data_IF_185176996939
#
_entry.id   IF_185176996939
#
_cell.length_a   1.000
_cell.length_b   1.000
_cell.length_c   1.000
_cell.angle_alpha   90.00
_cell.angle_beta   90.00
_cell.angle_gamma   90.00
#
_symmetry.space_group_name_H-M   'P 1'
#
loop_
_entity.id
_entity.type
_entity.pdbx_description
1 polymer ?
#
# COMPACT_ATOMS: atom_id res chain seq x y z
N UNK A 1 -25.93 -19.45 11.06
CA UNK A 1 -26.10 -18.08 11.29
C UNK A 1 -26.93 -17.64 11.27
N UNK A 2 -27.87 -16.50 11.78
CA UNK A 2 -28.68 -15.82 11.36
C UNK A 2 -28.56 -14.65 10.10
N UNK A 3 -29.15 -14.90 9.45
CA UNK A 3 -29.18 -14.01 8.18
C UNK A 3 -28.38 -12.47 8.08
N UNK A 4 -28.48 -11.56 9.01
CA UNK A 4 -27.65 -10.40 8.97
C UNK A 4 -26.52 -10.77 9.80
N UNK A 5 -25.80 -11.97 10.24
CA UNK A 5 -24.64 -12.23 10.39
C UNK A 5 -23.77 -12.46 9.59
N UNK A 6 -24.63 -13.26 8.38
CA UNK A 6 -23.58 -13.81 7.09
C UNK A 6 -22.30 -12.53 6.90
N UNK A 7 -21.29 -13.16 6.26
CA UNK A 7 -20.06 -12.13 5.92
C UNK A 7 -20.93 -11.23 4.64
N UNK A 8 -20.60 -10.57 4.35
CA UNK A 8 -20.91 -9.89 3.32
C UNK A 8 -20.10 -10.76 1.58
N UNK A 9 -21.25 -10.66 1.11
CA UNK A 9 -21.25 -11.34 -0.11
C UNK A 9 -20.90 -10.55 -1.28
N UNK A 10 -20.04 -10.36 -2.32
CA UNK A 10 -19.99 -9.12 -3.70
C UNK A 10 -21.24 -9.99 -4.00
N UNK A 11 -21.27 -10.62 -4.82
CA UNK A 11 -22.31 -11.12 -5.53
C UNK A 11 -23.77 -11.06 -4.83
N UNK A 12 -23.82 -10.68 -3.80
CA UNK A 12 -25.46 -10.25 -3.18
C UNK A 12 -26.38 -9.00 -4.24
N UNK A 13 -27.24 -9.77 -4.63
CA UNK A 13 -28.59 -9.18 -5.55
C UNK A 13 -29.17 -8.26 -4.92
N UNK A 14 -29.24 -7.67 -3.53
CA UNK A 14 -29.52 -6.19 -3.32
C UNK A 14 -28.53 -5.36 -3.58
N UNK A 15 -27.25 -5.69 -3.24
CA UNK A 15 -26.41 -4.37 -3.72
C UNK A 15 -26.39 -3.95 -4.69
N UNK A 16 -26.33 -5.31 -5.74
CA UNK A 16 -26.20 -5.13 -7.47
C UNK A 16 -27.71 -4.01 -8.17
N UNK A 17 -28.57 -4.50 -7.23
CA UNK A 17 -29.90 -3.40 -7.44
C UNK A 17 -29.63 -1.84 -6.94
N UNK A 18 -28.58 -1.55 -6.17
CA UNK A 18 -28.28 -0.06 -5.32
C UNK A 18 -27.23 0.72 -6.15
N UNK A 19 -26.30 -0.29 -7.02
CA UNK A 19 -25.37 0.16 -7.75
C UNK A 19 -25.89 0.56 -8.86
N UNK A 20 -26.27 -0.42 -10.30
CA UNK A 20 -27.09 -0.58 -11.04
C UNK A 20 -27.13 0.44 -11.44
N UNK A 21 -27.87 1.34 -11.18
CA UNK A 21 -28.44 2.47 -11.81
C UNK A 21 -27.37 3.91 -11.66
N UNK A 22 -26.34 3.75 -11.00
CA UNK A 22 -25.16 4.90 -10.53
C UNK A 22 -24.39 4.99 -11.73
N UNK A 23 -24.17 3.53 -12.84
CA UNK A 23 -23.45 3.93 -13.86
C UNK A 23 -24.53 4.09 -15.28
N UNK A 24 -24.20 4.19 -16.32
CA UNK A 24 -25.16 3.97 -17.36
C UNK A 24 -24.74 2.48 -17.96
N UNK A 25 -25.61 2.33 -19.11
CA UNK A 25 -26.42 0.78 -19.31
C UNK A 25 -24.90 0.22 -20.19
N UNK A 26 -24.40 1.81 -21.09
CA UNK A 26 -23.42 1.40 -21.97
C UNK A 26 -21.86 1.11 -20.88
N UNK A 27 -21.89 1.63 -19.77
CA UNK A 27 -20.37 1.93 -18.54
C UNK A 27 -20.75 -0.23 -18.22
N UNK A 28 -21.84 -0.69 -17.92
CA UNK A 28 -21.95 -2.02 -18.18
C UNK A 28 -21.87 -2.76 -18.98
N UNK A 29 -21.87 -2.78 -20.13
CA UNK A 29 -21.39 -3.23 -21.32
C UNK A 29 -19.87 -3.79 -20.71
N UNK A 30 -19.04 -2.79 -20.53
CA UNK A 30 -17.58 -2.58 -20.77
C UNK A 30 -16.83 -3.10 -19.40
N UNK A 31 -17.72 -2.66 -17.96
CA UNK A 31 -16.96 -3.39 -16.85
C UNK A 31 -18.36 -3.90 -16.15
N UNK A 32 -17.41 -5.45 -15.36
CA UNK A 32 -18.02 -6.38 -14.98
C UNK A 32 -19.21 -6.21 -13.52
N UNK A 33 -19.78 -6.19 -13.05
CA UNK A 33 -20.34 -6.12 -11.84
C UNK A 33 -18.92 -6.68 -10.99
N UNK A 34 -18.30 -7.75 -11.21
CA UNK A 34 -17.47 -8.43 -10.43
C UNK A 34 -16.44 -7.50 -9.92
N UNK A 35 -15.91 -6.97 -10.70
CA UNK A 35 -15.06 -5.59 -10.71
C UNK A 35 -15.54 -4.67 -10.14
N UNK A 36 -16.84 -3.80 -10.09
CA UNK A 36 -16.70 -2.95 -9.27
C UNK A 36 -17.01 -3.25 -7.90
N UNK A 37 -17.64 -4.38 -7.84
CA UNK A 37 -17.62 -4.98 -6.30
C UNK A 37 -16.57 -4.64 -5.71
N UNK A 38 -15.76 -5.74 -6.52
CA UNK A 38 -14.76 -5.95 -6.03
C UNK A 38 -13.17 -4.94 -5.94
N UNK A 39 -13.78 -3.40 -6.59
CA UNK A 39 -13.25 -1.81 -6.11
C UNK A 39 -13.57 -1.71 -5.35
N UNK A 40 -14.95 -1.50 -4.59
CA UNK A 40 -15.31 -0.62 -3.79
C UNK A 40 -15.67 -1.53 -1.98
N UNK A 41 -15.25 -2.87 -2.81
CA UNK A 41 -15.29 -3.55 -1.37
C UNK A 41 -14.22 -3.22 -0.71
N UNK A 42 -13.23 -3.26 -0.85
CA UNK A 42 -11.42 -3.20 -0.73
C UNK A 42 -10.83 -1.71 -0.26
N UNK A 43 -9.99 -2.26 0.85
CA UNK A 43 -9.50 -0.79 1.12
C UNK A 43 -7.89 -1.04 0.85
N UNK A 44 -7.13 0.22 0.91
CA UNK A 44 -5.52 0.05 1.08
C UNK A 44 -4.88 -0.98 1.72
N UNK A 45 -5.35 -1.24 3.04
CA UNK A 45 -4.97 -2.27 4.31
C UNK A 45 -5.36 -3.33 3.42
N UNK A 46 -6.39 -4.03 2.37
CA UNK A 46 -6.27 -4.99 2.16
C UNK A 46 -5.09 -5.64 0.74
N UNK A 47 -4.76 -4.48 0.56
CA UNK A 47 -4.04 -4.69 -0.96
C UNK A 47 -2.71 -4.40 -0.83
N UNK A 48 -2.40 -3.96 0.42
CA UNK A 48 -1.02 -2.93 0.11
C UNK A 48 -0.41 -3.46 1.68
N UNK A 49 0.88 -3.96 1.97
CA UNK A 49 1.64 -4.17 3.32
C UNK A 49 3.01 -2.74 3.29
N UNK A 50 2.94 -2.13 4.03
CA UNK A 50 3.79 -0.80 3.88
C UNK A 50 5.36 -1.73 4.54
N UNK A 51 6.24 -2.89 3.87
CA UNK A 51 7.14 -3.42 4.65
C UNK A 51 8.13 -2.63 5.03
N UNK A 52 8.37 -1.66 4.17
CA UNK A 52 9.60 -0.92 4.04
C UNK A 52 9.12 -0.02 5.83
N UNK A 53 8.34 0.45 5.92
CA UNK A 53 7.76 1.16 7.17
C UNK A 53 8.09 0.33 8.33
N UNK A 54 7.33 -0.77 8.05
CA UNK A 54 7.55 -1.89 9.55
C UNK A 54 8.76 -2.18 9.31
N UNK A 55 10.01 -2.46 9.03
CA UNK A 55 11.03 -2.86 8.98
C UNK A 55 11.72 -1.79 9.65
N UNK A 56 11.79 -0.25 9.16
CA UNK A 56 12.64 0.80 9.61
C UNK A 56 12.13 0.59 11.18
N UNK A 57 10.86 0.75 11.31
CA UNK A 57 10.30 1.53 13.06
C UNK A 57 10.60 -0.28 13.73
N UNK A 58 10.32 -1.16 13.44
CA UNK A 58 10.92 -2.62 14.14
C UNK A 58 12.43 -2.23 14.66
N UNK A 59 13.13 -1.81 13.33
CA UNK A 59 14.73 -1.98 13.84
C UNK A 59 15.04 -1.05 14.66
N UNK A 60 14.33 0.45 14.87
CA UNK A 60 14.63 1.83 15.51
C UNK A 60 13.99 0.98 16.76
N UNK A 61 12.64 0.64 17.16
CA UNK A 61 12.85 0.24 18.46
C UNK A 61 13.74 -1.40 19.13
N UNK A 62 14.04 -1.83 18.38
CA UNK A 62 15.12 -3.05 18.98
C UNK A 62 16.51 -2.55 18.84
N UNK A 63 16.79 -1.40 18.31
CA UNK A 63 17.69 -0.74 18.53
C UNK A 63 17.78 -0.09 20.24
N UNK A 64 16.53 0.07 20.39
CA UNK A 64 16.35 1.08 21.78
C UNK A 64 16.59 -0.18 22.69
N UNK A 65 15.72 -1.47 22.70
CA UNK A 65 15.49 -2.29 23.29
C UNK A 65 16.64 -2.79 23.57
N UNK A 66 18.07 -2.93 22.90
CA UNK A 66 18.93 -2.90 23.46
C UNK A 66 19.94 -2.05 24.17
N UNK A 67 20.44 -1.00 24.20
CA UNK A 67 20.57 0.27 24.37
C UNK A 67 20.01 0.26 26.00
N UNK A 68 18.71 0.12 25.97
CA UNK A 68 18.39 -0.01 27.32
C UNK A 68 18.62 -1.15 27.88
N UNK A 69 19.07 -2.44 27.20
CA UNK A 69 19.10 -3.28 28.24
C UNK A 69 20.48 -3.52 28.16
N UNK A 70 21.62 -3.06 27.72
CA UNK A 70 22.74 -2.70 28.01
C UNK A 70 23.12 -1.73 29.33
N UNK A 71 22.52 -0.93 29.35
CA UNK A 71 22.64 0.12 30.49
C UNK A 71 22.04 -0.66 31.41
N UNK A 72 20.85 -1.94 31.44
CA UNK A 72 20.34 -2.69 32.67
C UNK A 72 21.54 -3.28 33.26
N UNK A 73 22.68 -4.22 32.39
CA UNK A 73 23.44 -5.27 32.55
C UNK A 73 24.92 -4.81 32.69
N UNK A 74 24.67 -3.00 32.65
CA UNK A 74 25.91 -2.36 32.92
C UNK A 74 27.09 -2.95 31.81
N UNK A 75 26.67 -3.34 30.49
CA UNK A 75 27.37 -4.08 29.54
C UNK A 75 27.62 -2.81 28.04
N UNK A 76 28.67 -2.92 27.68
CA UNK A 76 28.56 -2.18 26.90
C UNK A 76 29.57 -0.64 27.23
N UNK A 77 30.22 0.00 25.78
CA UNK A 77 31.04 1.17 26.35
C UNK A 77 30.06 2.55 27.08
N UNK A 78 29.28 2.52 25.87
CA UNK A 78 28.37 3.76 26.00
C UNK A 78 27.35 3.66 27.76
N UNK A 79 27.04 2.60 27.42
CA UNK A 79 26.20 2.49 29.31
C UNK A 79 27.14 2.58 30.84
N UNK A 80 28.48 2.20 30.25
CA UNK A 80 29.81 2.03 31.29
C UNK A 80 29.69 3.71 31.32
N UNK A 81 29.86 4.76 30.29
CA UNK A 81 30.64 5.93 29.98
C UNK A 81 29.37 7.05 30.53
N UNK A 82 27.95 6.56 30.52
CA UNK A 82 26.82 7.11 31.19
C UNK A 82 26.78 7.07 32.49
N UNK A 83 26.89 5.85 32.97
CA UNK A 83 26.74 5.50 34.30
C UNK A 83 27.88 6.19 35.05
N UNK A 84 29.23 6.00 34.57
CA UNK A 84 30.42 6.93 35.22
C UNK A 84 30.34 8.47 35.08
N UNK A 85 29.32 9.21 34.05
CA UNK A 85 29.04 10.59 34.08
C UNK A 85 27.91 10.55 34.83
N UNK A 86 26.88 9.58 35.25
CA UNK A 86 25.81 9.95 36.21
C UNK A 86 26.51 10.01 37.63
N UNK A 87 27.61 8.92 37.98
CA UNK A 87 28.12 9.04 38.83
C UNK A 87 28.95 10.22 39.72
N UNK A 88 29.52 10.92 38.86
CA UNK A 88 30.82 11.74 38.88
C UNK A 88 30.17 13.30 38.77
N UNK A 89 28.60 13.12 38.46
CA UNK A 89 27.41 14.13 38.51
C UNK A 89 27.22 14.18 39.95
N UNK A 90 26.79 12.97 40.55
CA UNK A 90 26.55 12.99 41.97
C UNK A 90 27.87 13.43 42.88
N UNK A 91 28.51 12.73 42.64
CA UNK A 91 29.95 13.12 43.48
C UNK A 91 30.42 14.58 43.29
N UNK A 92 30.29 15.12 42.20
CA UNK A 92 30.54 16.70 42.30
C UNK A 92 29.28 17.56 43.22
N UNK A 93 28.19 17.01 43.03
CA UNK A 93 27.21 17.50 44.16
C UNK A 93 26.97 17.48 45.53
N UNK A 94 28.72 16.59 45.78
CA UNK A 94 28.48 16.76 47.55
C UNK A 94 27.98 15.31 47.83
N UNK A 95 27.21 14.66 47.14
CA UNK A 95 26.59 13.34 47.31
C UNK A 95 27.05 12.23 48.19
N UNK A 96 26.80 11.60 49.55
CA UNK A 96 27.58 10.25 50.03
C UNK A 96 27.65 9.18 49.17
N UNK A 97 28.49 8.52 49.43
CA UNK A 97 28.51 7.45 48.63
C UNK A 97 27.45 6.69 48.33
N UNK A 98 25.96 6.17 49.59
CA UNK A 98 25.10 5.99 48.26
C UNK A 98 24.45 7.01 47.54
N UNK A 99 24.46 8.01 47.55
CA UNK A 99 23.67 8.78 46.56
C UNK A 99 24.36 8.67 45.60
N UNK A 100 25.99 8.55 45.25
CA UNK A 100 26.45 8.15 43.92
C UNK A 100 26.27 6.79 43.56
N UNK A 101 26.11 5.90 44.60
CA UNK A 101 25.30 4.33 44.02
C UNK A 101 24.37 4.29 43.44
N UNK A 102 23.01 5.00 44.10
CA UNK A 102 21.93 4.93 43.89
C UNK A 102 21.98 5.72 42.28
N UNK A 103 22.32 7.00 42.31
CA UNK A 103 22.47 7.06 40.70
C UNK A 103 22.92 6.79 39.21
N UNK A 104 23.41 5.48 39.80
CA UNK A 104 24.24 4.58 39.12
C UNK A 104 22.98 2.79 38.63
N UNK A 105 22.12 3.19 39.48
CA UNK A 105 21.08 2.13 39.72
C UNK A 105 20.31 2.34 38.14
N UNK A 106 19.81 0.87 37.40
CA UNK A 106 19.06 1.19 36.68
C UNK A 106 17.66 1.30 37.48
N UNK A 107 16.84 2.61 36.90
CA UNK A 107 15.69 3.46 37.63
C UNK A 107 13.97 2.31 37.40
N UNK A 108 13.87 2.25 37.73
CA UNK A 108 12.26 1.56 37.68
C UNK A 108 11.61 2.08 36.33
N UNK A 109 11.57 3.59 36.34
CA UNK A 109 11.39 4.28 35.13
C UNK A 109 11.82 3.76 33.75
N UNK A 110 13.08 3.19 33.90
CA UNK A 110 13.81 2.49 32.71
C UNK A 110 13.30 1.21 32.57
N UNK A 111 13.14 0.70 33.55
CA UNK A 111 12.55 -0.88 33.22
C UNK A 111 11.29 -0.97 32.95
N UNK A 112 10.42 -0.08 32.92
CA UNK A 112 8.89 -0.17 32.47
C UNK A 112 9.21 0.69 31.09
N UNK A 113 10.10 1.21 31.01
CA UNK A 113 10.57 1.56 29.45
C UNK A 113 11.04 0.71 28.58
N UNK A 114 11.81 0.21 29.24
CA UNK A 114 12.71 -1.24 28.24
C UNK A 114 11.08 -2.61 27.99
N UNK A 115 10.37 -2.51 29.39
CA UNK A 115 9.33 -3.42 28.86
C UNK A 115 8.26 -3.04 27.78
N UNK A 116 8.01 -1.36 27.87
CA UNK A 116 6.93 -1.11 26.97
C UNK A 116 7.57 -0.88 25.36
N UNK A 117 8.93 -0.89 25.07
CA UNK A 117 9.58 -0.68 23.76
C UNK A 117 9.91 -2.51 23.69
N UNK A 118 9.97 -3.38 24.13
CA UNK A 118 10.38 -4.59 24.17
C UNK A 118 8.27 -5.05 23.30
N UNK A 119 7.94 -4.84 24.39
CA UNK A 119 6.14 -5.33 23.46
C UNK A 119 5.90 -4.69 22.32
N UNK A 120 5.94 -3.71 22.37
CA UNK A 120 5.89 -2.54 20.87
C UNK A 120 6.81 -3.05 19.75
N UNK A 121 7.61 -3.69 19.93
CA UNK A 121 8.55 -4.21 19.07
C UNK A 121 8.22 -5.44 18.41
N UNK A 122 7.63 -6.32 19.84
CA UNK A 122 6.98 -7.30 19.57
C UNK A 122 5.38 -7.22 18.35
N UNK A 123 4.74 -6.84 19.03
CA UNK A 123 3.88 -6.36 18.49
C UNK A 123 3.47 -6.08 17.18
N UNK A 124 4.43 -4.95 16.97
CA UNK A 124 4.72 -4.47 15.61
C UNK A 124 4.85 -5.49 14.69
N UNK A 125 6.11 -6.56 14.73
CA UNK A 125 6.48 -7.64 14.51
C UNK A 125 5.74 -8.87 14.02
N UNK A 126 4.55 -8.74 14.80
CA UNK A 126 3.33 -10.02 14.72
C UNK A 126 2.35 -9.36 13.59
N UNK A 127 2.23 -7.71 13.75
CA UNK A 127 1.13 -7.07 13.26
C UNK A 127 1.93 -7.02 11.89
N UNK A 128 3.30 -6.66 11.58
CA UNK A 128 3.76 -6.77 9.68
C UNK A 128 3.20 -8.25 9.23
N UNK A 129 3.80 -9.07 10.42
CA UNK A 129 3.06 -10.89 9.51
C UNK A 129 1.62 -10.90 9.13
N UNK A 130 1.03 -10.76 10.05
CA UNK A 130 -0.68 -10.74 9.89
C UNK A 130 -0.78 -9.99 8.70
N UNK A 131 -0.24 -8.72 8.73
CA UNK A 131 -0.83 -7.79 7.68
C UNK A 131 -0.45 -8.26 6.15
N UNK A 132 0.57 -8.85 5.86
CA UNK A 132 1.34 -9.51 5.02
C UNK A 132 0.57 -11.00 4.61
N UNK A 133 0.54 -11.54 5.65
CA UNK A 133 -1.14 -12.80 5.28
C UNK A 133 -1.79 -12.36 5.02
N UNK A 134 -2.68 -11.17 5.77
CA UNK A 134 -4.18 -11.04 4.78
C UNK A 134 -3.66 -10.32 3.46
N UNK A 135 -3.24 -9.49 3.14
CA UNK A 135 -2.86 -8.79 1.78
C UNK A 135 -2.45 -10.38 0.90
N UNK A 136 -1.45 -11.57 1.03
CA UNK A 136 -1.55 -12.20 0.23
C UNK A 136 -3.18 -13.18 0.11
N UNK A 137 -3.61 -13.12 1.06
CA UNK A 137 -5.07 -13.87 1.16
C UNK A 137 -6.17 -13.03 0.19
N UNK A 138 -6.23 -11.90 0.14
CA UNK A 138 -6.74 -11.14 -0.91
C UNK A 138 -6.23 -10.91 -1.91
N UNK A 139 -5.05 -11.16 -1.98
CA UNK A 139 -4.40 -11.39 -3.58
C UNK A 139 -4.97 -12.60 -4.02
N UNK A 140 -4.57 -13.68 -3.77
CA UNK A 140 -5.46 -15.16 -3.57
C UNK A 140 -6.87 -15.53 -4.24
N UNK A 141 -7.58 -14.41 -3.52
CA UNK A 141 -8.98 -14.17 -3.73
C UNK A 141 -9.24 -13.77 -4.99
N UNK A 142 -8.43 -12.42 -5.66
CA UNK A 142 -8.20 -11.33 -6.47
C UNK A 142 -7.87 -12.60 -8.07
N UNK A 143 -7.13 -13.33 -7.89
CA UNK A 143 -6.24 -14.59 -8.48
C UNK A 143 -7.32 -15.65 -8.95
N UNK A 144 -8.56 -15.72 -8.03
CA UNK A 144 -9.59 -16.78 -8.23
C UNK A 144 -11.12 -16.07 -9.19
N UNK A 145 -10.89 -14.95 -8.93
CA UNK A 145 -12.01 -14.31 -9.66
C UNK A 145 -11.48 -13.50 -11.19
N UNK A 146 -10.13 -13.23 -11.44
CA UNK A 146 -9.73 -12.54 -12.40
C UNK A 146 -10.24 -12.61 -14.16
N UNK A 147 -10.92 -13.70 -13.63
CA UNK A 147 -11.28 -13.90 -15.50
C UNK A 147 -12.90 -13.64 -15.74
N UNK A 148 -13.48 -13.28 -14.45
CA UNK A 148 -14.52 -12.92 -13.71
C UNK A 148 -14.57 -11.04 -14.47
N UNK A 149 -13.50 -10.46 -13.32
CA UNK A 149 -13.53 -8.89 -13.87
C UNK A 149 -13.71 -7.98 -15.06
N UNK A 150 -13.44 -8.28 -16.09
CA UNK A 150 -13.71 -8.11 -17.60
C UNK A 150 -13.73 -9.12 -17.93
N UNK A 151 -14.68 -8.88 -18.92
CA UNK A 151 -15.56 -10.18 -19.45
C UNK A 151 -14.99 -10.75 -20.23
N UNK A 152 -15.32 -11.41 -20.96
CA UNK A 152 -14.41 -12.08 -22.75
C UNK A 152 -15.80 -11.24 -23.43
N UNK A 153 -15.43 -9.94 -23.28
CA UNK A 153 -15.65 -9.43 -24.42
C UNK A 153 -15.13 -9.86 -25.89
N UNK A 154 -15.20 -10.15 -26.83
CA UNK A 154 -14.87 -11.27 -27.63
C UNK A 154 -14.70 -10.17 -28.78
N UNK A 155 -14.51 -9.07 -28.91
CA UNK A 155 -14.16 -8.10 -30.13
C UNK A 155 -12.89 -6.94 -29.13
N UNK A 156 -11.80 -6.94 -30.37
CA UNK A 156 -10.38 -6.23 -29.95
C UNK A 156 -11.02 -4.54 -29.93
N UNK A 157 -12.13 -4.38 -30.40
CA UNK A 157 -12.62 -2.48 -29.79
C UNK A 157 -12.89 -2.46 -28.58
N UNK A 158 -13.47 -3.44 -27.96
CA UNK A 158 -13.94 -3.40 -26.65
C UNK A 158 -12.93 -3.42 -25.39
N UNK A 159 -11.67 -4.16 -25.68
CA UNK A 159 -10.69 -3.78 -24.29
C UNK A 159 -9.97 -2.52 -23.86
N UNK A 160 -10.21 -1.37 -24.90
CA UNK A 160 -10.04 -0.02 -24.98
C UNK A 160 -10.98 0.63 -24.08
N UNK A 161 -12.20 0.37 -24.64
CA UNK A 161 -13.24 1.35 -24.03
C UNK A 161 -13.75 0.58 -22.85
N UNK A 162 -13.40 -0.51 -21.86
CA UNK A 162 -13.05 -1.23 -20.88
C UNK A 162 -12.54 -0.88 -19.91
N UNK A 163 -11.03 -0.53 -20.01
CA UNK A 163 -10.15 0.13 -20.04
C UNK A 163 -10.00 1.55 -19.06
N UNK A 164 -10.63 2.39 -20.00
CA UNK A 164 -10.94 3.49 -20.08
C UNK A 164 -12.17 3.81 -19.19
N UNK A 165 -12.81 3.10 -19.12
CA UNK A 165 -13.92 3.06 -18.58
C UNK A 165 -14.33 3.07 -16.92
N UNK A 166 -13.28 1.86 -16.61
CA UNK A 166 -12.62 1.54 -15.23
C UNK A 166 -12.50 2.69 -14.74
N UNK A 167 -11.16 3.46 -15.63
CA UNK A 167 -10.68 4.56 -15.38
C UNK A 167 -11.56 5.66 -15.07
N UNK A 168 -12.84 5.85 -15.83
CA UNK A 168 -13.47 7.50 -15.86
C UNK A 168 -14.75 7.04 -14.93
N UNK A 169 -15.00 5.99 -14.39
CA UNK A 169 -16.30 5.50 -13.57
C UNK A 169 -15.97 4.96 -12.26
N UNK A 170 -14.92 4.47 -12.11
CA UNK A 170 -14.33 3.71 -10.98
C UNK A 170 -13.17 4.40 -10.28
N UNK A 171 -12.31 4.92 -10.75
CA UNK A 171 -10.91 5.04 -10.10
C UNK A 171 -10.65 6.77 -9.96
N UNK A 172 -10.71 7.36 -11.36
CA UNK A 172 -11.01 8.66 -11.18
C UNK A 172 -12.08 9.28 -10.28
N UNK A 173 -13.16 8.91 -9.89
CA UNK A 173 -13.99 9.69 -8.90
C UNK A 173 -13.26 8.92 -7.38
N UNK A 174 -12.94 7.81 -7.19
CA UNK A 174 -12.31 7.50 -6.10
C UNK A 174 -11.10 7.95 -5.38
N UNK A 175 -10.01 8.58 -7.18
CA UNK A 175 -8.77 8.48 -6.29
C UNK A 175 -8.98 10.19 -5.91
N UNK A 176 -10.40 11.39 -6.03
CA UNK A 176 -10.23 12.35 -5.65
C UNK A 176 -10.69 12.47 -4.18
N UNK A 177 -11.18 11.57 -3.61
CA UNK A 177 -11.86 11.70 -2.16
C UNK A 177 -10.48 11.56 -1.13
N UNK A 178 -10.08 11.37 -1.21
CA UNK A 178 -8.88 11.27 -0.02
C UNK A 178 -7.30 10.72 -0.60
N UNK A 179 -5.85 11.18 0.19
CA UNK A 179 -5.32 10.48 -0.49
C UNK A 179 -5.01 8.80 -0.26
N UNK A 180 -5.72 8.66 0.98
CA UNK A 180 -5.51 7.09 0.79
C UNK A 180 -6.34 6.07 -0.30
N UNK A 181 -7.78 6.85 -0.47
CA UNK A 181 -8.38 6.17 -1.74
C UNK A 181 -7.44 6.73 -3.02
N UNK A 182 -6.29 7.53 -3.09
CA UNK A 182 -5.29 8.22 -4.31
C UNK A 182 -4.73 6.66 -4.35
N UNK A 183 -3.65 6.32 -2.99
CA UNK A 183 -2.97 5.40 -3.16
C UNK A 183 -3.78 3.81 -3.21
N UNK A 184 -4.54 3.97 -2.76
CA UNK A 184 -5.79 2.49 -3.21
C UNK A 184 -5.69 2.30 -4.43
N UNK A 185 -6.01 3.19 -4.98
CA UNK A 185 -6.52 3.30 -6.79
C UNK A 185 -5.60 2.95 -7.64
N UNK A 186 -3.96 3.70 -6.97
CA UNK A 186 -2.91 2.77 -8.02
C UNK A 186 -2.48 1.31 -7.12
N UNK A 187 -2.60 1.37 -6.09
CA UNK A 187 -2.62 0.05 -5.81
C UNK A 187 -3.32 -1.09 -6.43
N UNK A 188 -4.73 -0.61 -6.14
CA UNK A 188 -5.61 -2.08 -7.26
C UNK A 188 -5.17 -1.91 -8.44
N UNK A 189 -4.67 -1.25 -9.47
CA UNK A 189 -4.21 -1.10 -10.81
C UNK A 189 -3.03 -1.87 -10.82
N UNK A 190 -2.07 -1.65 -9.97
CA UNK A 190 -0.93 -2.44 -10.04
C UNK A 190 -1.30 -4.03 -9.69
N UNK A 191 -2.76 -4.35 -9.00
CA UNK A 191 -2.67 -5.51 -8.16
C UNK A 191 -3.30 -6.41 -9.99
N UNK A 192 -4.24 -5.78 -10.35
CA UNK A 192 -4.48 -5.95 -11.90
C UNK A 192 -3.56 -6.27 -12.85
N UNK A 193 -2.90 -5.72 -12.89
CA UNK A 193 -2.00 -5.75 -13.40
C UNK A 193 -0.68 -6.88 -13.26
N UNK A 194 -0.52 -7.38 -12.28
CA UNK A 194 0.30 -8.16 -11.07
C UNK A 194 0.11 -9.38 -11.29
N UNK A 195 -1.79 -9.81 -11.33
CA UNK A 195 -2.30 -11.32 -11.78
C UNK A 195 -2.44 -11.78 -12.85
N UNK A 196 -2.03 -10.33 -14.32
CA UNK A 196 -2.61 -10.67 -15.06
C UNK A 196 -4.15 -10.78 -15.63
N UNK A 197 -4.45 -10.09 -15.20
CA UNK A 197 -6.64 -9.94 -15.30
C UNK A 197 -6.58 -9.87 -17.02
N UNK A 198 -7.21 -10.47 -17.53
CA UNK A 198 -7.53 -10.90 -18.77
C UNK A 198 -8.05 -9.38 -19.09
N UNK A 199 -8.05 -8.80 -20.29
CA UNK A 199 -8.09 -7.57 -21.13
C UNK A 199 -8.10 -6.46 -20.23
N UNK A 200 -7.23 -6.25 -19.36
CA UNK A 200 -6.68 -5.08 -18.66
C UNK A 200 -5.24 -4.78 -19.10
N UNK A 201 -5.53 -3.74 -20.14
CA UNK A 201 -4.31 -3.09 -21.01
C UNK A 201 -3.67 -1.97 -19.96
N UNK A 202 -2.91 -2.37 -18.84
CA UNK A 202 -1.72 -1.40 -18.43
C UNK A 202 -1.67 -0.03 -19.03
N UNK A 203 -0.88 -0.55 -20.50
CA UNK A 203 -0.14 0.54 -21.21
C UNK A 203 -0.68 1.62 -21.98
N UNK A 204 -2.60 1.08 -21.74
CA UNK A 204 -3.52 1.88 -22.62
C UNK A 204 -3.90 2.93 -21.00
N UNK A 205 -4.30 1.81 -20.21
CA UNK A 205 -4.56 2.62 -18.94
C UNK A 205 -3.70 3.77 -18.14
N UNK A 206 -2.84 3.50 -18.78
CA UNK A 206 -1.27 4.62 -18.19
C UNK A 206 -1.24 5.71 -19.15
N UNK A 207 -2.03 5.28 -20.19
CA UNK A 207 -2.17 6.47 -21.40
C UNK A 207 -3.43 7.42 -21.16
N UNK A 208 -4.57 6.93 -20.77
CA UNK A 208 -5.94 7.67 -20.29
C UNK A 208 -5.93 8.24 -19.15
N UNK A 209 -4.50 7.70 -18.17
CA UNK A 209 -4.54 8.30 -17.39
C UNK A 209 -4.05 9.45 -17.04
N UNK A 210 -3.13 9.84 -18.25
CA UNK A 210 -2.44 11.23 -18.11
C UNK A 210 -3.42 12.19 -19.13
N UNK A 211 -3.61 11.45 -19.82
CA UNK A 211 -5.11 12.56 -20.67
C UNK A 211 -6.02 12.75 -19.81
N UNK A 212 -6.79 12.18 -18.75
CA UNK A 212 -7.62 12.64 -17.51
C UNK A 212 -7.08 13.34 -17.10
N UNK A 213 -6.23 13.26 -16.63
CA UNK A 213 -5.32 14.13 -15.60
C UNK A 213 -5.24 15.72 -15.95
N UNK A 214 -4.96 15.41 -17.58
CA UNK A 214 -3.91 17.12 -17.97
C UNK A 214 -5.73 17.35 -17.91
N UNK A 215 -6.61 17.02 -18.34
CA UNK A 215 -7.93 17.43 -18.83
C UNK A 215 -8.03 17.69 -17.15
N UNK A 216 -8.17 17.38 -16.40
CA UNK A 216 -9.00 17.34 -15.33
C UNK A 216 -8.43 18.83 -14.27
N UNK A 217 -6.96 18.82 -14.63
CA UNK A 217 -6.09 20.23 -13.88
C UNK A 217 -6.81 21.71 -14.00
N UNK A 218 -7.56 21.46 -14.92
CA UNK A 218 -8.58 22.73 -15.48
C UNK A 218 -10.43 23.34 -13.98
N UNK A 219 -10.43 21.77 -13.87
CA UNK A 219 -11.59 21.84 -13.15
C UNK A 219 -11.72 21.22 -11.51
N UNK A 220 -10.33 20.98 -11.12
CA UNK A 220 -10.16 20.15 -9.81
C UNK A 220 -9.63 21.30 -8.65
N UNK A 221 -9.82 21.35 -7.24
CA UNK A 221 -9.50 22.02 -6.18
C UNK A 221 -8.13 21.41 -5.81
N UNK A 222 -7.22 22.22 -4.81
CA UNK A 222 -5.75 22.15 -4.47
C UNK A 222 -5.82 21.08 -4.00
N UNK A 223 -6.85 20.10 -3.03
CA UNK A 223 -6.69 18.88 -2.07
C UNK A 223 -7.25 17.99 -3.33
N UNK A 224 -8.05 18.07 -3.95
CA UNK A 224 -8.14 16.91 -5.14
C UNK A 224 -7.01 16.93 -6.25
N UNK A 225 -6.04 18.11 -6.53
CA UNK A 225 -4.70 17.68 -7.73
C UNK A 225 -3.98 17.31 -6.50
N UNK A 226 -3.85 17.34 -4.45
CA UNK A 226 -2.93 16.50 -4.23
C UNK A 226 -3.33 15.27 -4.18
N UNK A 227 -4.65 15.03 -3.93
CA UNK A 227 -4.86 13.68 -3.95
C UNK A 227 -4.16 12.66 -5.46
N UNK A 228 -4.81 13.21 -6.66
CA UNK A 228 -4.29 13.12 -7.80
C UNK A 228 -2.36 12.61 -7.75
N UNK A 229 -2.06 14.14 -7.40
CA UNK A 229 -0.23 13.99 -7.25
C UNK A 229 0.07 12.70 -6.24
N UNK A 230 -0.26 12.12 -5.36
CA UNK A 230 -0.29 10.59 -4.70
C UNK A 230 -0.51 9.73 -5.68
N UNK A 231 -1.53 9.31 -6.27
CA UNK A 231 -1.90 8.33 -6.95
C UNK A 231 -0.63 8.01 -8.03
N UNK A 232 -0.55 9.18 -8.68
CA UNK A 232 0.32 9.59 -9.71
C UNK A 232 1.67 9.04 -9.19
N UNK A 233 2.21 9.43 -8.14
CA UNK A 233 3.68 9.32 -7.34
C UNK A 233 3.49 7.95 -7.30
N UNK A 234 2.63 7.01 -6.83
CA UNK A 234 2.59 5.36 -6.92
C UNK A 234 3.13 4.73 -8.08
N UNK A 235 2.08 5.28 -8.81
CA UNK A 235 1.88 4.97 -10.49
C UNK A 235 3.62 4.94 -10.96
N UNK A 236 3.90 5.75 -10.72
CA UNK A 236 5.20 6.58 -11.42
C UNK A 236 6.07 5.18 -11.12
N UNK A 237 6.75 5.08 -9.46
CA UNK A 237 7.65 3.99 -9.34
C UNK A 237 7.65 2.69 -10.06
N UNK A 238 6.86 2.21 -10.70
CA UNK A 238 6.26 1.28 -11.38
C UNK A 238 6.47 1.41 -12.52
N UNK A 239 5.88 2.71 -13.13
CA UNK A 239 6.69 3.36 -14.63
C UNK A 239 8.26 3.44 -14.59
N UNK A 240 9.13 3.86 -13.69
CA UNK A 240 10.52 3.97 -13.62
C UNK A 240 11.10 2.92 -13.52
N UNK A 241 10.61 1.83 -12.93
CA UNK A 241 11.16 0.36 -12.63
C UNK A 241 11.48 0.27 -14.38
N UNK A 242 10.06 -0.02 -14.91
CA UNK A 242 9.62 -0.71 -16.28
C UNK A 242 10.52 0.63 -17.29
N UNK A 243 10.67 1.58 -17.14
CA UNK A 243 11.34 2.50 -18.08
C UNK A 243 13.07 1.65 -17.83
N UNK A 244 13.49 2.09 -16.28
CA UNK A 244 15.37 1.81 -16.64
C UNK A 244 15.51 0.80 -16.52
N UNK A 245 14.63 -0.92 -16.32
CA UNK A 245 15.60 -1.84 -15.70
C UNK A 245 14.88 -2.88 -16.94
N UNK A 246 15.53 -3.00 -18.27
CA UNK A 246 15.12 -3.59 -19.45
C UNK A 246 14.56 -5.40 -18.88
N UNK A 247 15.43 -5.84 -17.86
CA UNK A 247 15.03 -6.82 -17.73
C UNK A 247 13.76 -7.32 -16.98
N UNK A 248 13.18 -6.37 -16.01
CA UNK A 248 11.88 -6.12 -15.79
C UNK A 248 10.97 -5.86 -15.92
N UNK A 249 11.33 -4.63 -17.64
CA UNK A 249 10.40 -4.80 -18.44
C UNK A 249 9.78 -5.79 -19.25
N UNK A 250 10.75 -6.49 -19.48
CA UNK A 250 10.58 -7.42 -20.58
C UNK A 250 9.64 -8.87 -20.02
N UNK A 251 10.03 -8.47 -18.68
CA UNK A 251 9.54 -10.09 -17.34
C UNK A 251 7.81 -9.62 -17.22
N UNK A 252 8.00 -8.13 -16.54
CA UNK A 252 6.44 -7.74 -16.24
C UNK A 252 5.53 -7.07 -17.40
N UNK A 253 5.89 -6.79 -18.59
CA UNK A 253 5.48 -6.14 -19.45
C UNK A 253 5.28 -7.14 -20.27
N UNK A 254 6.47 -7.07 -21.28
CA UNK A 254 6.48 -7.96 -22.83
C UNK A 254 5.73 -9.46 -22.42
N UNK A 255 4.84 -9.12 -23.31
CA UNK A 255 3.79 -10.46 -23.57
C UNK A 255 2.31 -10.86 -22.54
N UNK A 256 2.64 -10.08 -21.48
CA UNK A 256 1.49 -9.95 -21.10
C UNK A 256 0.44 -9.02 -21.03
N UNK A 257 0.93 -8.08 -22.33
CA UNK A 257 -0.08 -7.25 -22.81
C UNK A 257 -0.26 -7.87 -24.11
N UNK A 258 -1.27 -8.36 -24.76
CA UNK A 258 -1.91 -8.75 -25.67
C UNK A 258 -1.89 -7.07 -26.72
N UNK A 259 -0.55 -6.81 -26.91
CA UNK A 259 -0.70 -5.52 -28.06
C UNK A 259 -1.08 -6.26 -29.19
N UNK A 260 -2.25 -5.89 -30.12
CA UNK A 260 -2.25 -5.40 -31.23
C UNK A 260 -1.06 -4.52 -31.31
N UNK A 261 -0.47 -4.89 -31.90
CA UNK A 261 0.93 -3.84 -32.53
C UNK A 261 0.78 -2.26 -32.21
N UNK A 262 1.61 -1.66 -31.17
CA UNK A 262 2.37 -0.63 -30.93
C UNK A 262 3.71 -0.41 -31.55
N UNK A 263 3.58 -0.25 -32.66
CA UNK A 263 4.98 -0.44 -33.25
C UNK A 263 5.82 1.40 -32.67
N UNK A 264 5.23 2.05 -31.94
CA UNK A 264 5.20 3.51 -31.51
C UNK A 264 6.24 3.96 -30.25
N UNK A 265 6.55 2.76 -29.61
CA UNK A 265 7.11 3.35 -28.24
C UNK A 265 8.85 2.90 -28.51
N UNK A 266 9.33 1.97 -29.80
CA UNK A 266 10.51 1.86 -30.49
C UNK A 266 10.80 3.45 -31.17
N UNK A 267 9.85 3.98 -31.19
CA UNK A 267 10.23 5.00 -32.52
C UNK A 267 10.58 6.39 -31.25
N UNK A 268 10.46 6.29 -30.17
CA UNK A 268 10.69 7.30 -28.93
C UNK A 268 12.30 6.68 -28.66
N UNK A 269 12.83 5.48 -29.07
CA UNK A 269 13.93 5.67 -28.59
C UNK A 269 15.23 5.54 -29.95
N UNK A 270 15.04 6.80 -31.22
CA UNK A 270 15.82 6.91 -31.70
C UNK A 270 15.95 8.64 -31.69
#
# INVERSE_FOLDING_TARGET
MPPYFQRFHPDCTDMQKSYTPMLPEKAWEAISPALFESFYSHSLGDLHCPEERYTTEIARLKREVDRLTQVQQGSGEAALAAMATMAAAAAAAGGSRHDVQQAVVFTKSQEQELERVKRNAEALTLDMSRQKQHCETVRTQFELRQNDFLSPLSKDNVALFTTQTFLTYCVYPRCLLSPEDAMYCAHFVILLHSIETPGFQTMQYLDGLVDVVVGALYCITEDEAGNIGVMLAEMWKLISKWRYDEKVFTKEVVGKVRIMNILCLVTFWE
#
